data_IF_648150968378
#
_entry.id   IF_648150968378
#
_cell.length_a   1.000
_cell.length_b   1.000
_cell.length_c   1.000
_cell.angle_alpha   90.00
_cell.angle_beta   90.00
_cell.angle_gamma   90.00
#
_symmetry.space_group_name_H-M   'P 1'
#
loop_
_entity.id
_entity.type
_entity.pdbx_description
1 polymer ?
#
# COMPACT_ATOMS: atom_id res chain seq x y z
N UNK A 1 8.21 47.10 3.68
CA UNK A 1 9.55 46.32 5.29
C UNK A 1 9.09 45.75 6.23
N UNK A 2 8.43 46.51 7.31
CA UNK A 2 8.38 46.45 8.62
C UNK A 2 7.10 45.37 8.40
N UNK A 3 6.04 45.55 7.68
CA UNK A 3 4.71 44.64 7.58
C UNK A 3 5.10 43.48 6.82
N UNK A 4 6.03 43.15 6.24
CA UNK A 4 6.26 42.20 5.06
C UNK A 4 7.35 40.59 6.34
N UNK A 5 8.08 41.49 7.35
CA UNK A 5 8.32 40.95 8.42
C UNK A 5 7.35 40.05 9.15
N UNK A 6 6.92 41.12 9.61
CA UNK A 6 5.52 40.59 10.50
C UNK A 6 4.67 39.56 10.17
N UNK A 7 4.11 39.19 8.38
CA UNK A 7 3.67 38.71 7.92
C UNK A 7 4.35 37.67 7.73
N UNK A 8 5.39 37.40 7.77
CA UNK A 8 6.26 36.41 7.48
C UNK A 8 6.71 35.33 9.17
N UNK A 9 6.58 36.50 9.94
CA UNK A 9 7.02 35.50 11.44
C UNK A 9 5.73 34.98 11.79
N UNK A 10 4.35 35.73 11.10
CA UNK A 10 2.72 35.35 11.57
C UNK A 10 2.67 33.96 10.87
N UNK A 11 3.24 34.06 9.58
CA UNK A 11 3.06 32.57 8.41
C UNK A 11 3.78 31.52 9.52
N UNK A 12 4.72 31.72 10.00
CA UNK A 12 5.86 30.69 10.27
C UNK A 12 5.29 30.30 11.87
N UNK A 13 5.00 31.08 12.49
CA UNK A 13 4.08 30.36 13.62
C UNK A 13 2.82 29.51 13.43
N UNK A 14 1.98 30.29 12.32
CA UNK A 14 0.95 29.16 12.09
C UNK A 14 1.40 27.61 11.21
N UNK A 15 2.45 27.87 10.73
CA UNK A 15 2.71 26.30 10.06
C UNK A 15 3.50 25.95 11.23
N UNK A 16 4.42 26.44 12.12
CA UNK A 16 4.49 25.44 13.48
C UNK A 16 3.47 25.17 13.92
N UNK A 17 2.79 25.65 14.28
CA UNK A 17 1.31 25.29 15.13
C UNK A 17 0.13 24.14 14.09
N UNK A 18 0.19 24.19 13.26
CA UNK A 18 -0.18 23.45 12.10
C UNK A 18 0.72 21.97 11.99
N UNK A 19 1.83 22.22 12.47
CA UNK A 19 2.95 20.77 12.47
C UNK A 19 2.88 20.03 13.49
N UNK A 20 3.28 20.85 14.64
CA UNK A 20 2.80 20.26 15.94
C UNK A 20 1.07 19.70 16.47
N UNK A 21 0.35 19.90 16.01
CA UNK A 21 -0.99 19.35 15.87
C UNK A 21 -1.39 18.43 14.60
N UNK A 22 -0.64 18.29 13.85
CA UNK A 22 -0.08 16.87 12.81
C UNK A 22 0.54 16.13 13.59
N UNK A 23 1.52 16.30 14.40
CA UNK A 23 2.45 15.38 15.03
C UNK A 23 1.70 14.61 15.94
N UNK A 24 0.62 15.29 16.78
CA UNK A 24 -0.33 15.07 18.36
C UNK A 24 -1.15 14.23 17.50
N UNK A 25 -1.77 14.48 15.98
CA UNK A 25 -2.35 13.76 15.51
C UNK A 25 -2.40 12.24 14.92
N UNK A 26 -1.43 12.16 14.39
CA UNK A 26 -0.42 11.09 14.24
C UNK A 26 -0.13 10.41 15.41
N UNK A 27 0.40 10.74 16.06
CA UNK A 27 0.56 9.77 17.68
C UNK A 27 -1.35 9.22 17.41
N UNK A 28 -2.43 9.83 17.71
CA UNK A 28 -3.90 9.40 18.06
C UNK A 28 -3.96 8.62 17.31
N UNK A 29 -3.52 8.35 15.94
CA UNK A 29 -4.00 7.64 14.82
C UNK A 29 -2.80 6.48 14.93
N UNK A 30 -1.76 6.51 15.30
CA UNK A 30 -0.69 5.07 15.43
C UNK A 30 -1.37 4.40 16.56
N UNK A 31 -1.99 5.01 17.21
CA UNK A 31 -2.10 4.70 19.02
C UNK A 31 -3.26 3.22 18.75
N UNK A 32 -4.51 4.13 17.96
CA UNK A 32 -5.89 3.36 17.52
C UNK A 32 -5.79 2.50 16.28
N UNK A 33 -4.70 2.45 15.52
CA UNK A 33 -4.18 1.60 14.04
C UNK A 33 -3.32 0.69 15.38
N UNK A 34 -2.91 0.81 16.20
CA UNK A 34 -2.38 -0.88 16.98
C UNK A 34 -3.37 -1.40 17.92
N UNK A 35 -4.45 -0.84 18.38
CA UNK A 35 -5.55 -1.35 18.46
C UNK A 35 -6.16 -2.24 17.57
N UNK A 36 -6.21 -2.11 16.38
CA UNK A 36 -6.75 -2.65 15.29
C UNK A 36 -5.54 -4.14 14.90
N UNK A 37 -4.29 -3.76 15.01
CA UNK A 37 -3.64 -4.98 14.53
C UNK A 37 -3.72 -5.22 15.63
N UNK A 38 -3.77 -5.14 17.26
CA UNK A 38 -3.93 -6.38 18.27
C UNK A 38 -5.17 -7.12 17.86
N UNK A 39 -5.98 -6.38 17.51
CA UNK A 39 -7.71 -7.11 17.19
C UNK A 39 -7.19 -7.94 15.99
N UNK A 40 -6.60 -7.73 14.92
CA UNK A 40 -6.38 -8.04 13.92
C UNK A 40 -5.78 -9.87 14.09
N UNK A 41 -4.41 -9.50 14.93
CA UNK A 41 -3.76 -10.78 15.35
C UNK A 41 -4.45 -11.71 16.37
N UNK A 42 -5.66 -11.43 17.07
CA UNK A 42 -6.60 -11.78 17.70
C UNK A 42 -7.56 -12.50 16.79
N UNK A 43 -7.72 -12.28 15.45
CA UNK A 43 -8.79 -12.86 14.50
C UNK A 43 -9.83 -12.26 14.90
N UNK A 44 -10.22 -10.80 15.72
CA UNK A 44 -11.49 -10.47 15.90
C UNK A 44 -11.56 -9.15 14.77
N UNK A 45 -11.53 -9.61 13.20
CA UNK A 45 -12.01 -9.13 12.26
C UNK A 45 -13.04 -7.75 12.47
N UNK A 46 -14.23 -7.96 13.17
CA UNK A 46 -15.11 -7.03 12.81
C UNK A 46 -14.46 -5.53 13.95
N UNK A 47 -13.92 -5.91 14.85
CA UNK A 47 -13.18 -5.29 16.25
C UNK A 47 -11.96 -4.19 15.49
N UNK A 48 -11.28 -5.37 14.78
CA UNK A 48 -10.23 -4.39 13.73
C UNK A 48 -10.76 -3.44 12.74
N UNK A 49 -11.82 -4.26 12.35
CA UNK A 49 -12.72 -2.77 11.43
C UNK A 49 -12.95 -1.48 11.74
N UNK A 50 -13.50 -1.96 13.61
CA UNK A 50 -14.09 -0.63 13.61
C UNK A 50 -12.62 0.67 14.25
N UNK A 51 -11.58 -0.09 14.66
CA UNK A 51 -10.64 0.42 14.89
C UNK A 51 -9.90 1.17 13.57
N UNK A 52 -9.78 0.35 12.20
CA UNK A 52 -9.11 1.03 11.36
C UNK A 52 -9.81 2.27 11.06
N UNK A 53 -11.25 1.69 10.73
CA UNK A 53 -12.71 3.22 10.52
C UNK A 53 -12.15 4.58 11.15
N UNK A 54 -11.98 4.39 12.98
CA UNK A 54 -11.32 5.80 13.06
C UNK A 54 -10.27 5.93 13.09
N UNK A 55 -9.54 5.24 12.79
CA UNK A 55 -7.94 5.78 12.46
C UNK A 55 -8.12 7.04 11.22
N UNK A 56 -8.91 5.99 9.77
CA UNK A 56 -9.46 6.56 8.55
C UNK A 56 -9.95 7.99 8.75
N UNK A 57 -11.18 8.17 9.85
CA UNK A 57 -11.57 9.24 10.02
C UNK A 57 -10.82 10.55 10.41
N UNK A 58 -9.95 9.97 11.27
CA UNK A 58 -9.38 11.07 11.48
C UNK A 58 -7.81 11.76 10.49
N UNK A 59 -7.35 10.90 9.77
CA UNK A 59 -6.38 10.75 8.72
C UNK A 59 -7.11 11.73 7.72
N UNK A 60 -8.40 11.38 7.39
CA UNK A 60 -9.19 12.19 6.21
C UNK A 60 -9.19 13.62 6.11
N UNK A 61 -9.17 14.23 7.28
CA UNK A 61 -8.97 15.49 8.30
C UNK A 61 -7.66 16.35 8.30
N UNK A 62 -6.46 15.58 7.46
CA UNK A 62 -5.29 15.58 7.44
C UNK A 62 -4.58 15.87 6.16
N UNK A 63 -4.29 16.42 5.59
CA UNK A 63 -3.79 16.65 4.25
C UNK A 63 -2.06 16.21 4.42
N UNK A 64 -1.21 16.51 5.11
CA UNK A 64 -0.03 16.31 5.46
C UNK A 64 0.22 14.55 5.81
N UNK A 65 -0.92 14.02 6.15
CA UNK A 65 -0.89 12.38 6.73
C UNK A 65 -0.75 11.56 5.70
N UNK A 66 -0.79 11.56 4.60
CA UNK A 66 -0.57 10.67 3.25
C UNK A 66 -0.43 9.10 3.69
N UNK A 67 0.90 9.29 3.98
CA UNK A 67 1.26 7.88 4.15
C UNK A 67 0.99 7.45 5.38
N UNK A 68 0.17 8.21 6.31
CA UNK A 68 -0.56 7.09 7.77
C UNK A 68 -1.89 7.05 7.09
N UNK A 69 -2.51 7.53 6.07
CA UNK A 69 -3.59 7.12 5.47
C UNK A 69 -3.63 5.87 4.61
N UNK A 70 -2.52 5.75 3.66
CA UNK A 70 -1.58 4.55 2.96
C UNK A 70 -1.78 3.23 3.89
N UNK A 71 -0.76 3.03 4.88
CA UNK A 71 -1.00 2.19 6.10
C UNK A 71 -2.17 2.09 6.50
N UNK A 72 -2.90 2.90 7.18
CA UNK A 72 -3.92 2.62 7.52
C UNK A 72 -5.26 1.58 6.79
N UNK A 73 -5.17 1.88 5.74
CA UNK A 73 -6.27 1.49 4.28
C UNK A 73 -5.42 0.53 3.89
N UNK A 74 -4.33 0.37 4.04
CA UNK A 74 -3.29 -1.40 3.77
C UNK A 74 -3.81 -2.31 4.75
N UNK A 75 -3.80 -1.60 5.66
CA UNK A 75 -4.06 -2.50 7.16
C UNK A 75 -5.62 -3.27 6.66
N UNK A 76 -6.47 -2.07 6.58
CA UNK A 76 -8.05 -2.21 6.79
C UNK A 76 -8.64 -3.45 5.22
N UNK A 77 -7.44 -3.11 4.29
CA UNK A 77 -7.75 -4.03 2.98
C UNK A 77 -7.77 -5.42 3.51
N UNK A 78 -6.49 -5.83 4.57
CA UNK A 78 -6.24 -7.26 4.30
C UNK A 78 -7.27 -7.66 5.36
N UNK A 79 -8.04 -6.89 6.37
CA UNK A 79 -9.01 -7.53 6.92
C UNK A 79 -10.40 -7.70 6.37
N UNK A 80 -10.83 -6.91 5.36
CA UNK A 80 -11.61 -7.16 4.39
C UNK A 80 -11.54 -8.37 3.51
N UNK A 81 -10.30 -8.70 3.33
CA UNK A 81 -9.58 -10.22 2.98
C UNK A 81 -10.49 -10.91 3.56
N UNK A 82 -9.69 -10.81 4.56
CA UNK A 82 -9.79 -12.15 5.83
C UNK A 82 -11.67 -12.34 5.59
N UNK A 83 -12.33 -11.40 5.63
CA UNK A 83 -13.72 -10.98 5.62
C UNK A 83 -14.19 -11.77 4.65
N UNK A 84 -13.34 -12.15 3.55
CA UNK A 84 -14.01 -12.38 2.02
C UNK A 84 -14.74 -11.55 1.03
N UNK A 85 -14.56 -10.65 1.56
CA UNK A 85 -15.03 -9.02 0.96
C UNK A 85 -13.94 -8.32 0.08
N UNK A 86 -13.54 -9.14 -1.14
CA UNK A 86 -12.48 -9.02 -2.20
C UNK A 86 -12.48 -7.44 -2.50
N UNK A 87 -14.00 -6.88 -2.71
CA UNK A 87 -14.14 -6.21 -3.35
C UNK A 87 -13.59 -4.37 -2.19
N UNK A 88 -14.56 -4.20 -1.25
CA UNK A 88 -13.80 -3.79 -0.45
C UNK A 88 -12.29 -3.47 -0.07
N UNK A 89 -11.78 -4.93 0.11
CA UNK A 89 -10.33 -4.73 0.12
C UNK A 89 -9.69 -4.10 -1.07
N UNK A 90 -10.41 -4.41 -2.28
CA UNK A 90 -9.79 -3.42 -3.72
C UNK A 90 -9.70 -2.37 -3.57
N UNK A 91 -11.08 -1.52 -3.24
CA UNK A 91 -11.08 -0.35 -3.27
C UNK A 91 -10.27 0.39 -2.27
N UNK A 92 -9.86 0.24 -0.92
CA UNK A 92 -8.99 0.13 0.28
C UNK A 92 -7.57 -0.11 -0.28
N UNK A 93 -7.23 -0.90 -1.36
CA UNK A 93 -5.69 -0.93 -1.50
C UNK A 93 -5.18 -0.15 -2.61
N UNK A 94 -6.78 0.23 -3.83
CA UNK A 94 -6.57 1.23 -4.06
C UNK A 94 -6.37 2.44 -4.14
N UNK A 95 -7.14 3.41 -2.62
CA UNK A 95 -7.71 4.67 -2.04
C UNK A 95 -5.71 4.47 -1.20
N UNK A 96 -5.44 3.50 -0.49
CA UNK A 96 -4.07 3.51 -0.31
C UNK A 96 -2.98 3.70 -0.97
N UNK A 97 -2.62 3.31 -2.32
CA UNK A 97 -1.86 3.47 -3.21
C UNK A 97 -1.95 5.16 -3.58
N UNK A 98 -3.54 5.67 -3.77
CA UNK A 98 -3.80 7.35 -4.55
C UNK A 98 -3.07 7.90 -3.52
N UNK A 99 -3.18 7.30 -2.20
CA UNK A 99 -2.69 8.01 -0.97
C UNK A 99 -0.97 8.42 -0.66
N UNK A 100 -0.91 7.50 -0.98
CA UNK A 100 1.07 7.54 -1.27
C UNK A 100 1.30 6.56 -1.75
N UNK A 101 2.11 6.90 -3.41
CA UNK A 101 2.37 5.70 -4.43
C UNK A 101 3.84 5.27 -3.95
N UNK A 102 4.65 5.93 -3.46
CA UNK A 102 5.60 5.54 -2.72
C UNK A 102 5.49 4.62 -1.62
N UNK A 103 4.37 3.90 -1.02
CA UNK A 103 4.30 3.02 -0.18
C UNK A 103 4.09 1.81 -0.95
N UNK A 104 5.45 0.76 -0.81
CA UNK A 104 5.65 -0.43 -1.01
C UNK A 104 4.17 -1.66 -0.89
N UNK A 105 4.12 -1.68 0.15
CA UNK A 105 3.09 -2.33 0.72
C UNK A 105 1.91 -2.04 0.60
N UNK A 106 1.59 -1.06 0.02
CA UNK A 106 -0.13 -0.67 -1.05
C UNK A 106 0.19 -0.93 -1.83
N UNK A 107 0.88 -0.93 -3.05
CA UNK A 107 1.19 -1.39 -4.51
C UNK A 107 1.08 -2.79 -3.90
N UNK A 108 1.80 -3.69 -3.10
CA UNK A 108 2.05 -5.25 -2.49
C UNK A 108 0.55 -5.29 -2.21
N UNK A 109 -0.14 -4.98 -1.31
CA UNK A 109 -1.52 -5.55 -1.22
C UNK A 109 -2.51 -5.36 -2.38
N UNK A 110 -2.46 -4.08 -3.42
CA UNK A 110 -3.35 -3.88 -4.39
C UNK A 110 -2.97 -4.96 -5.36
N UNK A 111 -2.03 -5.70 -5.56
CA UNK A 111 -1.69 -6.47 -6.63
C UNK A 111 -1.96 -8.14 -5.84
N UNK A 112 -1.58 -8.17 -4.78
CA UNK A 112 -2.54 -9.42 -4.24
C UNK A 112 -3.98 -9.50 -4.33
N UNK A 113 -5.04 -8.71 -3.82
CA UNK A 113 -5.94 -8.37 -4.31
C UNK A 113 -6.59 -8.75 -5.50
N UNK A 114 -6.35 -7.98 -6.26
CA UNK A 114 -6.27 -8.13 -7.94
C UNK A 114 -5.70 -9.83 -8.72
N UNK A 115 -4.88 -10.17 -8.00
CA UNK A 115 -5.17 -11.82 -8.20
C UNK A 115 -5.79 -12.38 -7.70
N UNK A 116 -5.99 -12.12 -6.13
CA UNK A 116 -7.58 -13.14 -5.81
C UNK A 116 -8.99 -12.88 -6.41
N UNK A 117 -8.98 -11.78 -7.44
CA UNK A 117 -9.95 -11.47 -8.20
C UNK A 117 -9.47 -12.02 -9.32
N UNK A 118 -8.99 -12.84 -9.75
CA UNK A 118 -7.93 -13.64 -11.03
C UNK A 118 -7.96 -12.19 -12.11
N UNK A 119 -7.36 -11.00 -11.56
CA UNK A 119 -7.19 -10.10 -12.79
C UNK A 119 -5.72 -9.99 -12.63
N UNK A 120 -5.14 -11.08 -13.42
CA UNK A 120 -3.81 -11.65 -13.43
C UNK A 120 -2.55 -10.25 -13.93
N UNK A 121 -2.93 -9.63 -14.87
CA UNK A 121 -2.47 -8.57 -15.63
C UNK A 121 -2.48 -7.50 -14.81
N UNK A 122 -3.25 -6.76 -14.54
CA UNK A 122 -3.82 -5.77 -13.51
C UNK A 122 -2.68 -5.66 -11.77
N UNK A 123 -2.62 -7.03 -11.20
CA UNK A 123 -2.05 -7.90 -10.11
C UNK A 123 -0.69 -7.60 -10.65
N UNK A 124 -0.67 -8.41 -12.01
CA UNK A 124 1.44 -7.46 -12.32
C UNK A 124 1.81 -6.41 -12.73
N UNK A 125 1.16 -5.80 -13.25
CA UNK A 125 1.30 -4.58 -13.20
C UNK A 125 1.26 -3.31 -11.78
N UNK A 126 0.49 -3.40 -10.72
CA UNK A 126 0.61 -3.29 -9.32
C UNK A 126 1.79 -3.82 -8.61
N UNK A 127 2.51 -5.35 -9.19
CA UNK A 127 3.45 -5.17 -8.61
C UNK A 127 4.96 -4.73 -9.17
N UNK A 128 4.74 -4.48 -10.03
CA UNK A 128 5.81 -3.91 -11.10
C UNK A 128 6.02 -1.99 -10.36
N UNK A 129 4.69 -1.65 -10.29
CA UNK A 129 4.20 -0.03 -10.12
C UNK A 129 5.37 -0.07 -8.91
N UNK A 130 4.63 -0.97 -7.62
CA UNK A 130 5.00 -1.46 -6.11
C UNK A 130 6.80 -1.86 -6.02
N UNK A 131 7.45 -1.87 -7.15
CA UNK A 131 8.73 -2.61 -7.05
C UNK A 131 9.44 -0.70 -7.88
N UNK A 132 9.03 -0.54 -8.87
CA UNK A 132 9.79 0.74 -9.86
C UNK A 132 9.50 2.19 -8.25
N UNK A 133 8.29 2.15 -7.73
CA UNK A 133 7.95 3.86 -7.08
C UNK A 133 8.38 3.45 -5.61
N UNK A 134 8.11 2.11 -5.23
CA UNK A 134 8.07 1.46 -3.63
C UNK A 134 9.51 2.24 -2.93
N UNK A 135 9.50 2.25 -1.51
CA UNK A 135 10.52 2.68 -1.11
C UNK A 135 10.83 1.73 -0.09
N UNK A 136 10.48 0.65 -0.52
CA UNK A 136 11.03 -1.14 0.38
C UNK A 136 12.69 -1.09 0.43
N UNK A 137 12.80 -1.90 1.14
CA UNK A 137 13.80 -1.94 1.10
C UNK A 137 14.37 -3.37 0.21
N UNK A 138 15.62 -3.65 -0.27
CA UNK A 138 16.04 -4.53 -1.16
C UNK A 138 15.33 -6.02 -1.02
N UNK A 139 15.26 -5.97 0.06
CA UNK A 139 14.58 -7.50 0.54
C UNK A 139 12.96 -7.48 0.18
N UNK A 140 12.19 -6.13 0.74
CA UNK A 140 11.25 -6.09 -0.26
C UNK A 140 10.84 -6.33 -1.29
N UNK A 141 11.63 -5.13 -2.00
CA UNK A 141 12.00 -5.39 -3.68
C UNK A 141 12.09 -6.57 -4.46
N UNK A 142 12.55 -7.59 -3.75
CA UNK A 142 12.83 -8.86 -4.36
C UNK A 142 11.58 -9.30 -4.32
N UNK A 143 10.88 -9.80 -2.98
CA UNK A 143 9.34 -10.17 -2.76
C UNK A 143 8.50 -9.78 -3.64
N UNK A 144 8.52 -8.67 -4.26
CA UNK A 144 7.48 -7.99 -4.81
C UNK A 144 7.71 -8.60 -6.25
N UNK A 145 9.02 -8.63 -6.78
CA UNK A 145 9.23 -9.24 -8.11
C UNK A 145 9.32 -10.59 -8.34
N UNK A 146 9.00 -11.27 -6.60
CA UNK A 146 8.63 -12.92 -7.29
C UNK A 146 6.88 -12.90 -7.36
N UNK A 147 6.28 -12.06 -6.54
CA UNK A 147 5.28 -11.91 -6.67
C UNK A 147 4.36 -11.80 -8.41
N UNK A 148 4.93 -10.69 -8.63
CA UNK A 148 4.57 -10.42 -10.17
C UNK A 148 5.03 -11.19 -10.83
N UNK A 149 6.12 -12.04 -11.05
CA UNK A 149 6.71 -13.26 -11.78
C UNK A 149 5.45 -14.06 -11.69
N UNK A 150 4.50 -14.37 -10.12
CA UNK A 150 4.09 -15.72 -10.32
C UNK A 150 2.79 -14.94 -11.09
N UNK A 151 2.07 -13.73 -10.53
CA UNK A 151 0.94 -12.76 -11.35
C UNK A 151 1.17 -13.60 -13.06
N UNK A 152 2.46 -13.37 -13.94
CA UNK A 152 2.93 -13.38 -15.27
C UNK A 152 2.61 -14.44 -15.49
N UNK A 153 3.04 -16.11 -14.37
CA UNK A 153 2.44 -16.94 -15.28
C UNK A 153 1.29 -17.84 -15.38
N UNK A 154 0.41 -16.54 -14.72
CA UNK A 154 -1.19 -17.24 -14.21
C UNK A 154 -1.92 -16.81 -15.77
N UNK A 155 -0.99 -15.58 -16.11
CA UNK A 155 -1.88 -15.12 -17.85
C UNK A 155 -1.29 -15.62 -19.04
N UNK A 156 0.52 -16.09 -19.09
CA UNK A 156 0.63 -16.96 -20.38
C UNK A 156 0.27 -18.42 -20.16
N UNK A 157 -0.17 -19.02 -19.26
CA UNK A 157 -0.38 -20.76 -18.96
C UNK A 157 0.30 -21.67 -19.19
N UNK A 158 1.62 -20.70 -18.58
CA UNK A 158 2.84 -22.06 -18.86
C UNK A 158 2.44 -22.63 -17.81
N UNK A 159 1.84 -24.05 -18.04
CA UNK A 159 2.34 -25.49 -17.13
C UNK A 159 3.62 -25.32 -17.30
N UNK A 160 4.66 -25.06 -16.45
CA UNK A 160 6.13 -24.90 -16.18
C UNK A 160 6.63 -26.60 -16.94
N UNK A 161 6.80 -26.87 -17.92
CA UNK A 161 7.49 -27.88 -18.49
C UNK A 161 8.82 -27.78 -17.10
N UNK A 162 8.56 -29.32 -17.02
CA UNK A 162 9.81 -30.12 -15.91
C UNK A 162 11.00 -29.93 -16.51
N UNK A 163 11.52 -28.96 -16.99
CA UNK A 163 13.01 -29.55 -18.06
C UNK A 163 13.80 -28.57 -18.40
N UNK A 164 13.57 -27.54 -17.29
CA UNK A 164 14.63 -26.14 -17.79
C UNK A 164 15.47 -26.38 -16.26
N UNK A 165 16.54 -26.80 -16.10
CA UNK A 165 17.42 -26.66 -14.67
C UNK A 165 17.62 -25.68 -14.31
N UNK A 166 17.21 -24.37 -14.54
CA UNK A 166 17.65 -22.95 -14.00
C UNK A 166 16.43 -22.33 -14.23
N UNK A 167 15.48 -22.00 -13.25
CA UNK A 167 14.72 -21.58 -12.91
C UNK A 167 14.50 -19.97 -13.26
N UNK A 168 15.53 -19.00 -12.91
CA UNK A 168 15.79 -18.08 -13.08
C UNK A 168 16.11 -17.17 -14.20
N UNK A 169 16.29 -18.23 -15.51
CA UNK A 169 16.42 -17.28 -16.78
C UNK A 169 15.32 -17.29 -17.71
N UNK A 170 14.17 -18.46 -17.72
CA UNK A 170 12.89 -18.80 -18.67
C UNK A 170 12.14 -17.24 -18.30
N UNK A 171 12.07 -16.79 -16.99
CA UNK A 171 11.17 -16.34 -16.72
C UNK A 171 11.21 -14.57 -16.49
N UNK A 172 12.78 -13.98 -16.42
CA UNK A 172 13.20 -12.70 -16.74
C UNK A 172 13.04 -12.53 -18.15
N UNK A 173 13.73 -13.54 -19.15
CA UNK A 173 13.81 -13.81 -20.67
C UNK A 173 12.18 -13.29 -21.22
N UNK A 174 11.22 -13.94 -20.60
CA UNK A 174 9.57 -13.69 -21.02
C UNK A 174 9.03 -12.23 -20.60
N UNK A 175 9.82 -11.49 -19.54
CA UNK A 175 9.48 -10.52 -19.22
C UNK A 175 9.54 -9.37 -19.71
N UNK A 176 11.26 -9.69 -20.65
CA UNK A 176 12.19 -8.85 -21.55
C UNK A 176 11.68 -8.87 -22.69
N UNK A 177 11.11 -9.66 -23.10
CA UNK A 177 10.38 -9.82 -23.99
C UNK A 177 8.83 -8.87 -24.05
N UNK A 178 8.18 -8.87 -23.01
CA UNK A 178 6.96 -8.45 -23.46
C UNK A 178 6.97 -7.02 -23.18
N UNK A 179 8.31 -6.29 -22.76
CA UNK A 179 8.71 -5.25 -22.97
C UNK A 179 9.16 -4.17 -24.34
N UNK A 180 9.48 -5.25 -25.25
CA UNK A 180 9.64 -4.65 -26.34
C UNK A 180 9.01 -4.97 -27.80
N UNK A 181 7.10 -4.72 -27.52
CA UNK A 181 6.54 -5.07 -28.04
C UNK A 181 5.42 -4.08 -27.96
#
# INVERSE_FOLDING_TARGET
>A
MLVDFNNWISSISNSRVHAEQDSHVKANINEIKEKGNIAFKNKEYKEALIFYDQAITMVKGCKNLTREAAIVLTNRSIVHSNLHSVTAALEDAEEAVMCDQTWMEGHWRRGQVLRQKKLFRESFSAFLEGYWKGDGTVSEKLNILVEAVASFSNITGFVCYRGFENRTNCTVYLIFRYFES
#
